data_IF_194863904590
#
_entry.id   IF_194863904590
#
_cell.length_a   1.000
_cell.length_b   1.000
_cell.length_c   1.000
_cell.angle_alpha   90.00
_cell.angle_beta   90.00
_cell.angle_gamma   90.00
#
_symmetry.space_group_name_H-M   'P 1'
#
loop_
_entity.id
_entity.type
_entity.pdbx_description
1 polymer ?
#
# COMPACT_ATOMS: atom_id res chain seq x y z
N UNK A 1 -23.68 -11.60 -6.24
CA UNK A 1 -24.44 -10.45 -6.96
C UNK A 1 -22.99 -9.96 -8.32
N UNK A 2 -23.35 -10.30 -9.66
CA UNK A 2 -22.27 -9.42 -10.49
C UNK A 2 -23.47 -8.32 -11.14
N UNK A 3 -22.48 -7.10 -11.38
CA UNK A 3 -23.54 -6.26 -12.57
C UNK A 3 -21.98 -5.22 -12.80
N UNK A 4 -22.33 -4.80 -14.37
CA UNK A 4 -21.88 -3.84 -14.93
C UNK A 4 -22.38 -2.35 -14.81
N UNK A 5 -21.60 -1.38 -14.56
CA UNK A 5 -21.95 -0.25 -14.94
C UNK A 5 -20.66 0.39 -16.33
N UNK A 6 -21.18 1.71 -16.76
CA UNK A 6 -20.05 2.77 -17.58
C UNK A 6 -19.97 3.82 -17.30
N UNK A 7 -18.28 4.12 -16.93
CA UNK A 7 -17.82 5.06 -16.58
C UNK A 7 -17.66 5.90 -18.07
N UNK A 8 -16.99 7.17 -18.00
CA UNK A 8 -16.27 7.69 -19.34
C UNK A 8 -15.32 6.64 -19.68
N UNK A 9 -15.32 6.32 -21.06
CA UNK A 9 -14.08 5.65 -21.92
C UNK A 9 -13.83 4.24 -21.01
N UNK A 10 -15.00 3.38 -19.97
CA UNK A 10 -14.54 2.32 -19.51
C UNK A 10 -15.69 1.31 -19.45
N UNK A 11 -15.83 0.11 -19.24
CA UNK A 11 -16.99 -0.83 -18.31
C UNK A 11 -16.26 -1.53 -17.43
N UNK A 12 -16.79 -1.17 -16.75
CA UNK A 12 -16.14 -1.72 -14.92
C UNK A 12 -17.42 -2.77 -14.67
N UNK A 13 -17.06 -4.11 -14.61
CA UNK A 13 -17.49 -5.34 -14.10
C UNK A 13 -17.36 -5.36 -12.80
N UNK A 14 -18.78 -5.89 -11.88
CA UNK A 14 -18.30 -5.83 -10.31
C UNK A 14 -18.64 -7.11 -9.85
N UNK A 15 -18.33 -7.75 -9.02
CA UNK A 15 -18.59 -9.53 -8.87
C UNK A 15 -18.43 -9.59 -7.10
N UNK A 16 -19.28 -10.68 -6.40
CA UNK A 16 -19.07 -10.50 -5.67
C UNK A 16 -19.51 -12.53 -5.24
N UNK A 17 -19.77 -13.13 -6.39
CA UNK A 17 -19.73 -14.47 -6.52
C UNK A 17 -18.55 -14.63 -6.71
N UNK A 18 -18.09 -16.16 -5.50
CA UNK A 18 -17.12 -16.66 -5.13
C UNK A 18 -16.23 -17.18 -6.14
N UNK A 19 -17.03 -17.78 -6.82
CA UNK A 19 -17.16 -18.45 -8.61
C UNK A 19 -16.13 -17.65 -9.47
N UNK A 20 -16.63 -16.55 -9.33
CA UNK A 20 -16.13 -15.43 -10.16
C UNK A 20 -14.81 -14.96 -10.31
N UNK A 21 -14.51 -14.83 -8.77
CA UNK A 21 -13.69 -14.41 -7.69
C UNK A 21 -12.29 -15.33 -7.75
N UNK A 22 -12.44 -16.89 -7.89
CA UNK A 22 -11.87 -17.93 -7.81
C UNK A 22 -11.25 -17.92 -9.27
N UNK A 23 -12.37 -17.54 -10.38
CA UNK A 23 -11.86 -17.51 -11.54
C UNK A 23 -10.72 -16.63 -12.30
N UNK A 24 -10.70 -15.56 -11.62
CA UNK A 24 -10.08 -14.29 -11.48
C UNK A 24 -8.78 -14.62 -11.24
N UNK A 25 -8.43 -14.40 -9.78
CA UNK A 25 -7.65 -14.52 -8.72
C UNK A 25 -6.72 -15.75 -8.20
N UNK A 26 -7.36 -16.69 -9.20
CA UNK A 26 -6.72 -18.26 -8.99
C UNK A 26 -6.48 -18.76 -10.32
N UNK A 27 -7.72 -19.44 -10.85
CA UNK A 27 -7.58 -20.00 -11.67
C UNK A 27 -7.39 -19.65 -13.47
N UNK A 28 -7.64 -18.70 -13.64
CA UNK A 28 -7.17 -17.96 -14.77
C UNK A 28 -6.85 -16.14 -14.73
N UNK A 29 -5.60 -16.61 -13.94
CA UNK A 29 -4.94 -15.87 -13.25
C UNK A 29 -4.21 -14.52 -14.19
N UNK A 30 -3.45 -15.17 -14.99
CA UNK A 30 -3.34 -14.56 -16.01
C UNK A 30 -3.37 -13.64 -17.27
N UNK A 31 -4.70 -13.80 -17.24
CA UNK A 31 -5.72 -13.34 -18.56
C UNK A 31 -6.49 -11.99 -17.46
N UNK A 32 -6.57 -11.68 -15.93
CA UNK A 32 -6.61 -10.51 -15.44
C UNK A 32 -5.86 -9.94 -15.15
N UNK A 33 -5.03 -9.07 -15.86
CA UNK A 33 -4.07 -8.13 -15.24
C UNK A 33 -4.69 -6.48 -15.39
N UNK A 34 -3.60 -5.87 -14.75
CA UNK A 34 -4.04 -4.27 -13.89
C UNK A 34 -4.01 -3.36 -15.06
N UNK A 35 -3.00 -3.68 -16.23
CA UNK A 35 -3.03 -2.30 -17.21
C UNK A 35 -2.79 -1.28 -17.21
N UNK A 36 -2.40 -0.49 -17.88
CA UNK A 36 -2.28 0.56 -18.21
C UNK A 36 -2.92 1.35 -17.55
N UNK A 37 -4.62 1.32 -17.74
CA UNK A 37 -5.36 1.68 -17.07
C UNK A 37 -5.11 1.95 -15.28
N UNK A 38 -4.55 1.04 -14.82
CA UNK A 38 -4.33 0.99 -13.30
C UNK A 38 -2.88 1.59 -13.52
N UNK A 39 -1.80 1.12 -14.20
CA UNK A 39 -0.24 1.30 -13.91
C UNK A 39 0.18 2.89 -13.85
N UNK A 40 -0.62 3.25 -15.13
CA UNK A 40 -0.43 4.84 -15.85
C UNK A 40 -0.30 5.77 -14.40
N UNK A 41 -1.42 5.89 -13.33
CA UNK A 41 -1.40 7.19 -12.81
C UNK A 41 -0.44 6.70 -11.81
N UNK A 42 0.02 5.47 -11.14
CA UNK A 42 0.83 5.65 -9.72
C UNK A 42 2.20 5.11 -10.24
N UNK A 43 2.82 5.48 -11.81
CA UNK A 43 4.13 5.12 -12.10
C UNK A 43 5.10 5.95 -11.30
N UNK A 44 4.36 7.46 -11.34
CA UNK A 44 5.76 8.42 -10.79
C UNK A 44 6.09 7.81 -9.13
N UNK A 45 5.17 7.30 -8.48
CA UNK A 45 5.64 6.60 -6.94
C UNK A 45 6.00 5.17 -6.86
N UNK A 46 5.78 4.61 -7.88
CA UNK A 46 5.48 3.14 -7.59
C UNK A 46 6.77 2.45 -8.98
N UNK A 47 6.66 3.08 -9.94
CA UNK A 47 7.51 3.02 -11.11
C UNK A 47 7.36 1.72 -11.70
N UNK A 48 8.39 0.61 -12.08
CA UNK A 48 7.97 -0.88 -12.21
C UNK A 48 8.20 -1.41 -11.06
N UNK A 49 7.39 -1.01 -9.74
CA UNK A 49 8.33 -2.12 -8.51
C UNK A 49 6.73 -2.50 -8.73
N UNK A 50 6.37 -3.98 -8.15
CA UNK A 50 5.74 -5.22 -7.41
C UNK A 50 4.16 -4.63 -7.64
N UNK A 51 3.64 -3.63 -7.10
CA UNK A 51 2.33 -2.83 -7.32
C UNK A 51 1.55 -2.55 -8.63
N UNK A 52 3.11 -2.38 -9.36
CA UNK A 52 2.88 -1.79 -10.62
C UNK A 52 2.90 -2.34 -12.10
N UNK A 53 3.21 -3.41 -11.97
CA UNK A 53 3.82 -4.27 -12.83
C UNK A 53 2.79 -5.30 -12.82
N UNK A 54 2.63 -6.36 -14.53
CA UNK A 54 1.85 -7.43 -14.81
C UNK A 54 2.88 -8.41 -14.79
N UNK A 55 2.18 -9.68 -15.06
CA UNK A 55 2.70 -10.66 -15.68
C UNK A 55 4.19 -11.05 -15.63
N UNK A 56 5.18 -11.65 -16.32
CA UNK A 56 6.62 -12.16 -15.88
C UNK A 56 6.99 -11.58 -15.18
N UNK A 57 7.55 -10.12 -14.61
CA UNK A 57 7.90 -8.75 -14.10
C UNK A 57 7.71 -9.24 -12.74
N UNK A 58 6.28 -8.98 -12.39
CA UNK A 58 5.14 -9.32 -11.36
C UNK A 58 5.71 -10.49 -10.48
N UNK A 59 5.63 -11.48 -11.93
CA UNK A 59 5.91 -12.88 -10.54
C UNK A 59 7.48 -12.78 -10.35
N UNK A 60 8.38 -12.58 -10.59
CA UNK A 60 9.75 -12.18 -10.56
C UNK A 60 10.08 -11.35 -9.17
N UNK A 61 9.34 -10.19 -8.88
CA UNK A 61 9.63 -9.51 -8.01
C UNK A 61 8.78 -9.80 -6.70
N UNK A 62 7.51 -10.59 -6.97
CA UNK A 62 6.74 -11.41 -6.16
C UNK A 62 7.22 -12.55 -5.34
N UNK A 63 8.54 -12.94 -6.06
CA UNK A 63 8.70 -14.74 -5.60
C UNK A 63 10.32 -13.95 -4.68
N UNK A 64 10.63 -12.92 -5.50
CA UNK A 64 11.72 -12.13 -4.86
C UNK A 64 11.62 -11.76 -3.57
N UNK A 65 10.45 -10.88 -3.25
CA UNK A 65 9.52 -9.99 -2.03
C UNK A 65 8.85 -10.71 -0.83
N UNK A 66 8.62 -12.47 -1.65
CA UNK A 66 8.35 -13.28 -0.48
C UNK A 66 9.34 -13.66 0.28
N UNK A 67 10.53 -13.65 0.27
CA UNK A 67 11.10 -14.11 0.98
C UNK A 67 11.66 -13.51 2.11
N UNK A 68 11.33 -12.12 2.10
CA UNK A 68 11.25 -10.98 3.10
C UNK A 68 10.07 -11.72 4.30
N UNK A 69 9.44 -12.25 3.99
CA UNK A 69 7.88 -12.61 4.70
C UNK A 69 7.67 -14.42 4.89
N UNK A 70 9.11 -14.89 5.19
CA UNK A 70 9.36 -15.97 5.56
C UNK A 70 9.15 -16.16 7.28
N UNK A 71 8.37 -16.95 7.63
CA UNK A 71 8.15 -17.71 8.93
C UNK A 71 9.25 -17.04 10.20
N UNK A 72 10.67 -17.38 10.14
CA UNK A 72 11.95 -17.16 10.35
C UNK A 72 11.80 -15.62 10.29
N UNK A 73 11.80 -14.88 9.42
CA UNK A 73 11.38 -13.56 9.36
C UNK A 73 10.67 -12.80 9.94
N UNK A 74 9.52 -13.32 10.15
CA UNK A 74 8.40 -13.16 11.12
C UNK A 74 9.20 -13.51 12.94
N UNK A 75 9.22 -14.42 13.00
CA UNK A 75 9.68 -14.67 14.55
C UNK A 75 10.68 -13.87 14.87
N UNK A 76 12.15 -13.53 14.16
CA UNK A 76 12.86 -13.24 14.28
C UNK A 76 13.43 -10.99 13.97
N UNK A 77 12.11 -11.18 13.23
CA UNK A 77 12.36 -9.45 12.59
C UNK A 77 11.03 -8.83 13.03
N UNK A 78 10.24 -9.17 11.70
CA UNK A 78 9.00 -8.32 12.21
C UNK A 78 8.53 -8.25 13.35
N UNK A 79 7.98 -9.52 14.06
CA UNK A 79 7.37 -9.47 15.56
C UNK A 79 8.12 -8.43 16.40
N UNK A 80 9.14 -8.45 16.36
CA UNK A 80 10.11 -7.65 16.96
C UNK A 80 10.08 -6.10 16.77
N UNK A 81 9.53 -5.68 15.42
CA UNK A 81 9.74 -4.72 15.13
C UNK A 81 8.04 -4.11 15.35
N UNK A 82 6.98 -5.21 14.96
CA UNK A 82 5.79 -4.58 15.42
C UNK A 82 5.17 -4.40 16.92
N UNK A 83 6.08 -5.26 17.97
CA UNK A 83 6.17 -5.10 19.08
C UNK A 83 6.74 -3.88 19.53
N UNK A 84 7.75 -3.41 19.63
CA UNK A 84 8.29 -2.22 19.14
C UNK A 84 7.86 -0.89 18.90
N UNK A 85 7.24 -0.73 17.94
CA UNK A 85 6.19 0.02 17.11
C UNK A 85 5.01 0.51 18.39
N UNK A 86 4.55 -0.56 18.45
CA UNK A 86 3.04 -1.12 19.42
C UNK A 86 3.40 -0.42 20.83
N UNK A 87 4.51 -0.66 21.07
CA UNK A 87 4.96 -0.50 22.78
C UNK A 87 5.13 1.41 22.28
N UNK A 88 5.66 2.25 20.95
CA UNK A 88 5.51 4.06 21.04
C UNK A 88 3.74 4.34 21.04
N UNK A 89 2.81 2.87 20.27
CA UNK A 89 1.45 3.75 20.19
C UNK A 89 1.29 3.53 21.92
N UNK A 90 1.47 2.73 22.22
CA UNK A 90 0.76 2.67 23.71
C UNK A 90 1.16 3.73 24.73
N UNK A 91 2.60 4.31 24.27
CA UNK A 91 3.17 5.12 25.58
C UNK A 91 2.92 6.71 24.71
N UNK A 92 2.46 6.88 23.53
CA UNK A 92 1.78 7.95 23.22
C UNK A 92 0.35 7.83 23.69
N UNK A 93 -0.37 7.16 23.76
CA UNK A 93 -2.02 7.08 23.62
C UNK A 93 -1.71 7.46 25.43
N UNK A 94 -0.85 6.68 26.40
CA UNK A 94 -0.31 6.74 27.96
C UNK A 94 -0.79 8.70 27.85
N UNK A 95 0.26 9.19 27.19
CA UNK A 95 0.96 10.40 27.75
C UNK A 95 0.30 11.84 27.61
N UNK A 96 -1.18 11.49 26.61
CA UNK A 96 -2.08 12.40 25.92
C UNK A 96 -3.31 12.24 26.67
N UNK A 97 -3.63 13.22 27.01
CA UNK A 97 -5.46 13.10 27.96
C UNK A 97 -6.60 13.26 26.99
N UNK A 98 -7.59 12.55 26.49
CA UNK A 98 -8.33 12.80 25.29
C UNK A 98 -8.59 11.65 24.54
N UNK A 99 -8.76 12.23 23.33
CA UNK A 99 -9.53 11.50 22.21
C UNK A 99 -8.67 11.12 20.70
N UNK A 100 -8.22 10.39 20.41
CA UNK A 100 -7.11 10.08 19.25
C UNK A 100 -8.02 9.47 18.11
N UNK A 101 -7.38 10.42 17.50
CA UNK A 101 -7.39 10.36 15.81
C UNK A 101 -6.96 8.90 15.58
N UNK A 102 -7.65 7.57 15.41
CA UNK A 102 -7.27 6.67 15.40
C UNK A 102 -6.42 5.91 13.72
N UNK A 103 -7.20 6.97 12.86
CA UNK A 103 -6.59 6.61 11.46
C UNK A 103 -5.35 7.21 11.02
N UNK A 104 -4.64 8.65 11.93
CA UNK A 104 -3.65 9.01 11.68
C UNK A 104 -2.34 8.32 13.11
N UNK A 105 -2.93 7.91 13.50
CA UNK A 105 -2.09 6.99 14.39
C UNK A 105 -1.70 5.91 14.10
N UNK A 106 -2.79 4.87 13.12
CA UNK A 106 -2.86 4.03 12.54
C UNK A 106 -1.65 3.92 11.54
N UNK A 107 -1.72 5.16 10.79
CA UNK A 107 -1.33 5.65 9.17
C UNK A 107 0.34 5.21 10.29
N UNK A 108 0.43 6.46 11.19
CA UNK A 108 2.27 6.76 11.58
C UNK A 108 2.81 5.07 11.83
N UNK A 109 1.91 4.43 12.63
CA UNK A 109 2.33 3.03 12.82
C UNK A 109 2.71 2.15 12.41
N UNK A 110 1.80 2.07 10.98
CA UNK A 110 1.74 1.06 9.87
C UNK A 110 2.90 1.74 8.71
N UNK A 111 3.58 2.96 8.55
CA UNK A 111 4.24 3.31 7.80
C UNK A 111 5.88 3.00 8.74
N UNK A 112 5.79 3.40 9.95
CA UNK A 112 7.21 3.37 10.43
C UNK A 112 7.30 1.81 10.53
N UNK A 113 6.54 0.56 10.94
CA UNK A 113 6.67 -0.42 10.97
C UNK A 113 6.79 -1.18 9.63
N UNK A 114 6.14 -1.04 8.38
CA UNK A 114 6.62 -1.27 7.18
C UNK A 114 7.80 -0.49 7.19
N UNK A 115 8.45 0.56 7.10
CA UNK A 115 9.56 1.19 7.03
C UNK A 115 11.02 0.36 7.27
N UNK A 116 10.24 0.22 8.54
CA UNK A 116 11.47 -0.62 9.24
C UNK A 116 12.13 -2.08 8.66
N UNK A 117 10.83 -2.52 8.73
CA UNK A 117 10.85 -4.08 8.49
C UNK A 117 11.27 -3.89 6.83
N UNK A 118 10.81 -3.03 6.01
CA UNK A 118 11.40 -3.11 4.31
C UNK A 118 12.72 -2.68 4.34
N UNK A 119 13.33 -1.03 4.89
CA UNK A 119 14.14 -1.11 4.82
C UNK A 119 15.58 0.02 6.08
N UNK A 120 15.08 -1.01 6.93
CA UNK A 120 15.98 -1.07 8.19
C UNK A 120 15.73 0.37 8.71
N UNK A 121 16.27 0.16 10.76
CA UNK A 121 16.28 1.65 11.11
C UNK A 121 16.96 2.62 10.36
N UNK A 122 17.89 2.51 9.36
CA UNK A 122 18.41 3.87 9.16
C UNK A 122 17.84 4.41 8.13
N UNK A 123 16.58 3.82 7.42
CA UNK A 123 15.78 4.47 6.54
C UNK A 123 14.15 5.55 7.65
N UNK A 124 13.90 4.20 8.62
CA UNK A 124 13.13 4.75 10.13
C UNK A 124 13.61 6.34 10.65
N UNK A 125 15.21 6.12 10.60
CA UNK A 125 15.19 8.10 11.31
C UNK A 125 14.85 8.88 10.06
N UNK A 126 14.71 8.77 9.08
CA UNK A 126 14.06 9.39 7.68
C UNK A 126 12.10 9.67 7.93
N UNK A 127 11.79 8.85 8.29
CA UNK A 127 10.30 8.77 8.36
C UNK A 127 9.94 9.15 9.99
N UNK A 128 10.56 8.59 10.92
CA UNK A 128 10.05 9.12 12.69
C UNK A 128 8.70 9.85 12.94
N UNK A 129 7.60 8.80 12.06
CA UNK A 129 6.35 9.80 12.49
C UNK A 129 5.68 9.51 13.08
N UNK A 130 6.07 8.02 13.89
CA UNK A 130 5.55 7.98 15.73
C UNK A 130 6.11 8.91 16.74
N UNK A 131 7.58 9.31 16.34
CA UNK A 131 7.82 10.57 17.03
C UNK A 131 7.57 11.89 16.63
N UNK A 132 7.17 12.15 15.15
CA UNK A 132 6.82 13.11 15.16
C UNK A 132 6.00 13.30 13.85
N UNK A 133 4.46 13.71 14.35
CA UNK A 133 3.53 13.70 13.28
C UNK A 133 3.58 14.67 12.26
N UNK A 134 4.88 16.17 12.37
CA UNK A 134 4.71 17.38 11.61
C UNK A 134 6.10 16.15 10.49
N UNK A 135 6.32 14.92 10.27
CA UNK A 135 7.33 14.34 9.54
C UNK A 135 7.11 14.76 8.02
N UNK A 136 8.43 15.25 7.31
CA UNK A 136 8.24 15.58 6.22
C UNK A 136 7.90 14.80 4.89
N UNK A 137 8.46 13.04 5.24
CA UNK A 137 7.98 11.75 4.83
C UNK A 137 6.81 11.68 4.37
N UNK A 138 6.04 11.52 6.00
CA UNK A 138 4.97 11.28 5.78
C UNK A 138 3.86 12.21 5.41
N UNK A 139 4.20 13.63 5.40
CA UNK A 139 3.24 14.52 4.89
C UNK A 139 3.70 14.39 2.99
N UNK A 140 5.46 14.12 2.78
CA UNK A 140 5.48 14.07 1.49
C UNK A 140 5.00 12.84 0.55
N UNK A 141 4.40 11.65 1.60
CA UNK A 141 4.13 10.70 1.02
C UNK A 141 2.60 10.57 0.79
N UNK A 142 1.96 10.69 2.00
CA UNK A 142 0.46 10.84 2.20
C UNK A 142 0.13 11.94 0.99
N UNK A 143 0.60 13.18 0.54
CA UNK A 143 0.40 14.04 -0.69
C UNK A 143 0.92 13.20 -1.61
N UNK A 144 1.84 12.70 -2.49
CA UNK A 144 2.01 11.90 -3.30
C UNK A 144 0.49 10.90 -3.55
N UNK A 145 0.03 10.39 -2.24
CA UNK A 145 -0.56 9.00 -2.33
C UNK A 145 -1.82 9.63 -2.79
N UNK A 146 -2.56 10.30 -2.26
CA UNK A 146 -3.80 11.64 -3.03
C UNK A 146 -3.66 12.16 -4.27
N UNK A 147 -2.19 12.18 -4.80
CA UNK A 147 -2.22 12.46 -6.26
C UNK A 147 -2.47 11.59 -7.15
N UNK A 148 -2.02 10.30 -6.64
CA UNK A 148 -2.00 8.96 -8.10
C UNK A 148 -3.38 8.38 -7.72
N UNK A 149 -4.00 8.10 -6.15
CA UNK A 149 -5.87 8.36 -6.26
C UNK A 149 -6.61 9.21 -6.90
N UNK A 150 -6.37 10.57 -6.70
CA UNK A 150 -6.81 11.46 -7.89
C UNK A 150 -6.87 11.14 -9.30
N UNK A 151 -5.78 11.18 -9.82
CA UNK A 151 -5.65 10.38 -10.77
C UNK A 151 -6.07 9.33 -11.34
N UNK A 152 -6.18 8.36 -10.67
CA UNK A 152 -7.56 6.64 -11.01
C UNK A 152 -8.60 6.97 -10.78
N UNK A 153 -9.18 8.05 -10.07
CA UNK A 153 -10.31 7.54 -9.86
C UNK A 153 -10.97 9.20 -10.79
N UNK A 154 -10.80 10.26 -10.40
CA UNK A 154 -11.38 11.53 -10.54
C UNK A 154 -10.85 12.50 -11.65
N UNK A 155 -9.30 12.58 -12.18
CA UNK A 155 -8.74 13.59 -13.69
C UNK A 155 -8.62 12.36 -14.50
N UNK A 156 -9.75 11.86 -15.18
CA UNK A 156 -8.95 11.54 -16.36
C UNK A 156 -7.88 12.24 -17.62
N UNK A 157 -7.63 13.79 -17.16
CA UNK A 157 -7.04 14.06 -18.01
C UNK A 157 -5.55 14.94 -17.16
N UNK A 158 -5.31 14.28 -16.41
CA UNK A 158 -3.98 14.27 -15.66
C UNK A 158 -3.36 14.40 -16.14
N UNK A 159 -2.78 13.31 -17.70
CA UNK A 159 -1.66 13.80 -18.42
C UNK A 159 -1.69 14.68 -20.00
N UNK A 160 -2.46 15.52 -19.82
CA UNK A 160 -2.75 16.64 -20.21
C UNK A 160 -2.91 18.34 -19.85
N UNK A 161 -2.92 18.31 -18.37
CA UNK A 161 -2.91 19.30 -17.46
C UNK A 161 -1.61 19.20 -16.91
#
# INVERSE_FOLDING_TARGET
MTFAYTVPGKVVLCTVDPKNIEHMLKTNFDNYVKGHVFSDPFTDLLGKGIFNVDGELWYHQRKTSSKMFTKKQFETHISKVVASNTAKVTALMEREEGTFDMFQLMNRFTLDTIGEIGFSKSVLAGIGSLEDPSSPFLSAFDRSQQILITRFWTDPFWKIL
#
